data_IF_585449773008
#
_entry.id   IF_585449773008
#
_cell.length_a   1.000
_cell.length_b   1.000
_cell.length_c   1.000
_cell.angle_alpha   90.00
_cell.angle_beta   90.00
_cell.angle_gamma   90.00
#
_symmetry.space_group_name_H-M   'P 1'
#
loop_
_entity.id
_entity.type
_entity.pdbx_description
1 polymer ?
#
# COMPACT_ATOMS: atom_id res chain seq x y z
N UNK A 1 -42.52 17.31 66.09
CA UNK A 1 -41.70 16.66 65.73
C UNK A 1 -40.57 17.71 65.14
N UNK A 2 -39.68 17.96 65.69
CA UNK A 2 -38.40 19.35 65.17
C UNK A 2 -38.15 19.12 63.94
N UNK A 3 -37.83 20.61 63.41
CA UNK A 3 -37.42 20.89 62.01
C UNK A 3 -36.29 20.82 61.67
N UNK A 4 -35.10 20.37 62.81
CA UNK A 4 -34.13 19.83 62.45
C UNK A 4 -33.95 18.29 61.99
N UNK A 5 -34.95 17.84 62.00
CA UNK A 5 -34.77 16.10 61.51
C UNK A 5 -35.56 16.30 60.01
N UNK A 6 -36.20 17.72 59.44
CA UNK A 6 -36.48 17.77 58.11
C UNK A 6 -34.87 18.51 57.25
N UNK A 7 -34.16 19.29 57.98
CA UNK A 7 -32.96 19.31 57.44
C UNK A 7 -32.56 18.47 57.22
N UNK A 8 -32.23 17.47 58.03
CA UNK A 8 -31.43 16.21 58.03
C UNK A 8 -32.08 15.24 57.08
N UNK A 9 -33.18 14.91 57.08
CA UNK A 9 -33.52 14.08 55.91
C UNK A 9 -33.56 14.76 54.45
N UNK A 10 -33.66 16.42 54.61
CA UNK A 10 -33.01 17.02 53.11
C UNK A 10 -31.82 16.82 52.45
N UNK A 11 -30.37 17.29 53.06
CA UNK A 11 -29.43 16.62 53.04
C UNK A 11 -29.05 15.09 52.78
N UNK A 12 -29.46 13.78 53.08
CA UNK A 12 -29.63 12.59 52.93
C UNK A 12 -30.16 12.58 51.52
N UNK A 13 -31.14 12.80 51.32
CA UNK A 13 -32.09 12.70 49.82
C UNK A 13 -31.25 13.41 48.42
N UNK A 14 -30.20 14.95 49.12
CA UNK A 14 -29.75 15.36 47.76
C UNK A 14 -28.32 14.37 47.72
N UNK A 15 -27.44 13.69 48.68
CA UNK A 15 -26.65 12.74 48.62
C UNK A 15 -27.04 11.64 47.84
N UNK A 16 -27.86 11.22 47.30
CA UNK A 16 -28.48 10.18 46.54
C UNK A 16 -28.86 10.47 45.01
N UNK A 17 -28.90 12.14 45.10
CA UNK A 17 -29.33 12.06 43.66
C UNK A 17 -27.72 12.45 42.97
N UNK A 18 -26.83 12.26 43.42
CA UNK A 18 -25.79 12.77 42.83
C UNK A 18 -24.77 10.90 42.95
N UNK A 19 -25.55 10.03 42.63
CA UNK A 19 -24.57 8.44 42.41
C UNK A 19 -25.00 9.11 40.73
N UNK A 20 -23.57 9.12 40.61
CA UNK A 20 -23.35 8.47 38.90
C UNK A 20 -23.49 6.89 39.48
N UNK A 21 -25.02 6.68 38.80
CA UNK A 21 -25.43 5.53 38.84
C UNK A 21 -23.80 4.86 37.65
N UNK A 22 -23.01 3.93 38.11
CA UNK A 22 -22.39 3.15 37.37
C UNK A 22 -22.71 2.03 36.45
N UNK A 23 -23.98 2.45 35.78
CA UNK A 23 -24.17 1.52 34.92
C UNK A 23 -22.72 0.84 34.22
N UNK A 24 -22.73 -0.18 34.45
CA UNK A 24 -21.26 -1.02 34.14
C UNK A 24 -21.31 -1.12 33.09
N UNK A 25 -20.90 -0.52 32.01
CA UNK A 25 -20.60 -1.07 30.37
C UNK A 25 -20.51 -2.28 30.83
N UNK A 26 -21.86 -2.75 30.00
CA UNK A 26 -21.33 -4.25 29.48
C UNK A 26 -20.14 -4.33 28.90
N UNK A 27 -19.70 -5.17 29.45
CA UNK A 27 -17.97 -5.61 28.77
C UNK A 27 -18.33 -6.46 27.28
N UNK A 28 -19.05 -5.45 26.23
CA UNK A 28 -18.92 -6.10 25.13
C UNK A 28 -17.61 -7.06 24.95
N UNK A 29 -17.67 -8.29 24.71
CA UNK A 29 -16.52 -9.21 24.98
C UNK A 29 -15.08 -8.57 23.91
N UNK A 30 -14.48 -8.71 24.35
CA UNK A 30 -12.88 -8.59 23.11
C UNK A 30 -13.45 -9.19 21.76
N UNK A 31 -14.11 -10.08 22.19
CA UNK A 31 -14.70 -11.14 20.94
C UNK A 31 -15.32 -9.92 20.26
N UNK A 32 -16.37 -9.45 20.48
CA UNK A 32 -17.45 -8.25 19.80
C UNK A 32 -16.87 -7.54 19.27
N UNK A 33 -15.97 -6.48 20.19
CA UNK A 33 -15.30 -5.47 19.64
C UNK A 33 -14.24 -5.99 18.77
N UNK A 34 -13.30 -7.09 18.57
CA UNK A 34 -12.55 -7.37 17.96
C UNK A 34 -13.13 -8.11 16.50
N UNK A 35 -14.66 -8.07 16.37
CA UNK A 35 -15.50 -8.82 15.55
C UNK A 35 -15.97 -7.61 14.75
N UNK A 36 -16.27 -6.46 15.24
CA UNK A 36 -16.43 -5.19 14.87
C UNK A 36 -15.25 -4.36 14.22
N UNK A 37 -14.25 -4.05 14.66
CA UNK A 37 -13.06 -3.49 14.71
C UNK A 37 -12.46 -4.72 13.03
N UNK A 38 -12.83 -5.95 13.24
CA UNK A 38 -12.21 -7.03 11.87
C UNK A 38 -13.14 -6.25 10.71
N UNK A 39 -14.70 -6.20 11.06
CA UNK A 39 -15.63 -5.65 10.27
C UNK A 39 -14.77 -3.79 9.66
N UNK A 40 -14.83 -3.18 10.94
CA UNK A 40 -14.42 -1.80 10.42
C UNK A 40 -12.83 -1.40 10.04
N UNK A 41 -12.22 -2.43 9.73
CA UNK A 41 -10.65 -2.83 9.09
C UNK A 41 -11.10 -3.41 8.14
N UNK A 42 -11.93 -4.57 7.68
CA UNK A 42 -12.25 -4.98 6.66
C UNK A 42 -12.58 -3.93 5.95
N UNK A 43 -13.40 -2.98 6.14
CA UNK A 43 -14.11 -1.62 5.29
C UNK A 43 -12.69 -0.39 5.21
N UNK A 44 -12.12 -0.53 5.67
CA UNK A 44 -10.71 0.83 5.85
C UNK A 44 -9.64 -0.01 4.18
N UNK A 45 -10.27 -1.31 3.84
CA UNK A 45 -8.69 -1.60 3.33
C UNK A 45 -9.77 -1.94 1.56
N UNK A 46 -10.30 -1.20 0.84
CA UNK A 46 -10.00 -1.30 -0.48
C UNK A 46 -8.79 -0.97 -0.83
N UNK A 47 -7.59 -1.96 -0.54
CA UNK A 47 -7.61 -3.29 -1.49
C UNK A 47 -6.81 -3.37 -1.96
N UNK A 48 -5.68 -3.17 -2.35
CA UNK A 48 -4.70 -3.53 -3.69
C UNK A 48 -4.95 -4.87 -3.41
N UNK A 49 -5.78 -5.69 -4.56
CA UNK A 49 -5.69 -6.98 -4.44
C UNK A 49 -4.30 -7.61 -4.52
N UNK A 50 -4.19 -8.89 -3.86
CA UNK A 50 -2.91 -9.54 -3.85
C UNK A 50 -3.24 -10.86 -5.19
N UNK A 51 -1.67 -11.66 -4.96
CA UNK A 51 -1.41 -13.03 -5.97
C UNK A 51 -2.54 -13.78 -5.62
N UNK A 52 -2.75 -13.84 -3.69
CA UNK A 52 -3.21 -15.11 -2.94
C UNK A 52 -5.15 -14.48 -3.45
N UNK A 53 -5.23 -13.28 -3.50
CA UNK A 53 -6.90 -12.88 -3.75
C UNK A 53 -7.29 -12.89 -5.17
N UNK A 54 -6.28 -13.40 -6.47
CA UNK A 54 -6.21 -13.84 -7.45
C UNK A 54 -6.49 -15.30 -8.03
N UNK A 55 -5.61 -15.86 -6.75
CA UNK A 55 -5.93 -17.22 -6.90
C UNK A 55 -7.71 -17.24 -6.16
N UNK A 56 -7.96 -16.97 -5.26
CA UNK A 56 -8.72 -17.01 -4.50
C UNK A 56 -10.41 -16.74 -5.27
N UNK A 57 -9.87 -15.80 -6.24
CA UNK A 57 -11.12 -15.39 -7.39
C UNK A 57 -10.64 -16.75 -8.45
N UNK A 58 -9.92 -16.90 -8.85
CA UNK A 58 -9.59 -17.80 -9.92
C UNK A 58 -10.24 -19.12 -9.45
N UNK A 59 -10.63 -19.79 -8.30
CA UNK A 59 -11.46 -20.79 -7.73
C UNK A 59 -12.90 -20.65 -8.01
N UNK A 60 -13.12 -19.66 -8.56
CA UNK A 60 -14.66 -18.99 -8.94
C UNK A 60 -15.34 -19.39 -10.00
N UNK A 61 -14.58 -19.50 -10.64
CA UNK A 61 -14.24 -20.10 -12.10
C UNK A 61 -13.96 -21.70 -12.57
N UNK A 62 -13.64 -22.29 -11.51
CA UNK A 62 -13.57 -23.75 -11.81
C UNK A 62 -14.75 -24.41 -12.33
N UNK A 63 -14.95 -25.38 -13.15
CA UNK A 63 -16.23 -26.12 -13.64
C UNK A 63 -16.78 -24.95 -14.44
N UNK A 64 -16.23 -23.98 -14.86
CA UNK A 64 -17.02 -23.20 -16.16
C UNK A 64 -16.47 -23.51 -17.15
N UNK A 65 -17.37 -24.27 -18.59
CA UNK A 65 -16.83 -25.00 -19.74
C UNK A 65 -16.00 -24.06 -20.59
N UNK A 66 -14.81 -24.58 -20.93
CA UNK A 66 -13.70 -23.66 -22.10
C UNK A 66 -14.79 -23.81 -23.25
N UNK A 67 -15.21 -22.28 -23.94
CA UNK A 67 -15.18 -21.94 -25.34
C UNK A 67 -14.23 -20.97 -26.08
N UNK A 68 -13.69 -21.39 -26.90
CA UNK A 68 -13.22 -20.32 -27.75
C UNK A 68 -13.83 -19.24 -28.24
N UNK A 69 -12.42 -17.79 -27.27
CA UNK A 69 -13.17 -16.55 -27.82
C UNK A 69 -14.22 -16.64 -26.40
N UNK A 70 -14.11 -17.10 -25.47
CA UNK A 70 -15.21 -16.89 -24.86
C UNK A 70 -14.51 -15.99 -23.38
N UNK A 71 -15.44 -15.06 -22.72
CA UNK A 71 -15.43 -14.19 -21.94
C UNK A 71 -16.08 -13.71 -21.20
N UNK A 72 -17.39 -14.87 -21.32
CA UNK A 72 -18.42 -14.77 -19.92
C UNK A 72 -18.66 -15.85 -19.41
N UNK A 73 -18.30 -15.92 -18.62
CA UNK A 73 -18.57 -17.60 -17.20
C UNK A 73 -19.77 -17.95 -17.36
N UNK A 74 -20.73 -16.97 -17.87
CA UNK A 74 -22.20 -17.94 -17.83
C UNK A 74 -22.53 -18.50 -19.09
N UNK A 75 -21.06 -18.75 -20.08
CA UNK A 75 -21.63 -19.02 -21.24
C UNK A 75 -20.16 -20.18 -21.55
N UNK A 76 -19.12 -19.53 -21.27
CA UNK A 76 -17.80 -20.38 -21.23
C UNK A 76 -16.59 -19.00 -21.49
N UNK A 77 -15.62 -19.73 -20.89
CA UNK A 77 -14.15 -19.07 -21.20
C UNK A 77 -13.18 -19.62 -21.99
N UNK A 78 -12.41 -18.77 -22.67
CA UNK A 78 -10.93 -18.92 -22.88
C UNK A 78 -10.06 -18.86 -22.02
N UNK A 79 -8.96 -19.53 -22.05
CA UNK A 79 -7.26 -19.21 -21.34
C UNK A 79 -7.23 -17.70 -21.46
N UNK A 80 -7.27 -17.45 -21.98
CA UNK A 80 -7.27 -15.44 -21.57
C UNK A 80 -7.93 -14.78 -21.29
N UNK A 81 -9.38 -15.41 -21.34
CA UNK A 81 -11.00 -14.87 -21.11
C UNK A 81 -10.92 -15.14 -19.29
N UNK A 82 -10.47 -16.28 -19.21
CA UNK A 82 -10.48 -16.61 -17.59
C UNK A 82 -9.66 -15.33 -16.95
N UNK A 83 -8.07 -15.33 -17.62
CA UNK A 83 -7.27 -14.14 -16.83
C UNK A 83 -7.70 -13.14 -16.24
N UNK A 84 -8.70 -13.02 -18.03
CA UNK A 84 -9.36 -11.12 -17.87
C UNK A 84 -10.62 -11.21 -16.92
N UNK A 85 -11.64 -12.12 -16.72
CA UNK A 85 -12.24 -12.51 -15.37
C UNK A 85 -12.13 -12.64 -13.70
N UNK A 86 -10.92 -13.06 -13.88
CA UNK A 86 -10.09 -12.89 -12.54
C UNK A 86 -9.42 -12.03 -12.08
N UNK A 87 -8.58 -11.11 -12.89
CA UNK A 87 -8.14 -9.50 -12.78
C UNK A 87 -9.30 -8.68 -12.76
N UNK A 88 -10.16 -8.83 -13.85
CA UNK A 88 -10.68 -7.79 -13.98
C UNK A 88 -12.22 -7.59 -12.30
N UNK A 89 -12.10 -8.87 -11.51
CA UNK A 89 -13.33 -9.08 -10.17
C UNK A 89 -12.21 -8.65 -8.94
N UNK A 90 -10.98 -8.09 -9.50
CA UNK A 90 -9.98 -7.53 -8.63
C UNK A 90 -9.83 -6.02 -8.77
N UNK A 91 -10.43 -5.63 -10.11
CA UNK A 91 -10.31 -4.24 -10.47
C UNK A 91 -8.91 -3.92 -11.19
N UNK A 92 -8.51 -5.15 -12.08
CA UNK A 92 -7.56 -4.92 -12.96
C UNK A 92 -7.70 -5.50 -14.35
N UNK A 93 -7.66 -4.22 -15.24
CA UNK A 93 -7.96 -4.68 -16.55
C UNK A 93 -6.54 -5.15 -17.17
N UNK A 94 -6.79 -6.23 -18.13
CA UNK A 94 -5.80 -6.86 -18.83
C UNK A 94 -5.98 -7.03 -20.33
N UNK A 95 -5.11 -7.14 -21.20
CA UNK A 95 -5.82 -7.46 -22.56
C UNK A 95 -6.80 -8.84 -23.18
N UNK A 96 -6.95 -8.80 -24.08
CA UNK A 96 -8.31 -9.83 -24.38
C UNK A 96 -7.26 -10.85 -24.68
N UNK A 97 -6.13 -11.01 -25.28
CA UNK A 97 -5.02 -11.99 -25.96
C UNK A 97 -4.07 -12.26 -25.18
N UNK A 98 -3.80 -13.75 -24.70
CA UNK A 98 -2.62 -14.31 -24.16
C UNK A 98 -1.30 -13.86 -24.41
N UNK A 99 -1.14 -13.72 -25.94
CA UNK A 99 0.11 -13.07 -26.09
C UNK A 99 0.74 -11.52 -25.88
N UNK A 100 -0.56 -10.93 -25.60
CA UNK A 100 -0.39 -9.67 -24.79
C UNK A 100 -0.30 -9.14 -23.30
N UNK A 101 -1.30 -10.29 -22.97
CA UNK A 101 -1.23 -10.63 -21.06
C UNK A 101 0.21 -11.14 -20.79
N UNK A 102 1.17 -11.91 -21.81
CA UNK A 102 2.23 -12.31 -21.48
C UNK A 102 3.30 -11.17 -21.48
N UNK A 103 2.79 -9.74 -21.95
CA UNK A 103 3.96 -9.10 -21.41
C UNK A 103 3.56 -7.45 -20.40
N UNK A 104 2.22 -8.12 -19.34
CA UNK A 104 2.16 -6.97 -18.56
C UNK A 104 2.49 -7.53 -17.28
N UNK A 105 2.58 -6.28 -16.31
CA UNK A 105 3.41 -6.56 -14.96
C UNK A 105 4.82 -6.91 -15.14
N UNK A 106 5.35 -7.16 -14.49
CA UNK A 106 6.89 -7.67 -13.69
C UNK A 106 6.91 -9.11 -14.37
N UNK A 107 8.07 -9.07 -15.07
CA UNK A 107 8.88 -10.72 -15.57
C UNK A 107 8.95 -11.22 -14.43
N UNK A 108 8.83 -12.65 -14.33
CA UNK A 108 9.33 -13.47 -13.59
C UNK A 108 10.45 -14.60 -14.05
N UNK A 109 11.30 -14.61 -13.32
CA UNK A 109 12.83 -15.33 -14.39
C UNK A 109 12.47 -17.13 -14.48
N UNK A 110 11.60 -17.43 -13.44
CA UNK A 110 11.41 -18.79 -13.30
C UNK A 110 10.87 -19.04 -12.42
N UNK A 111 10.08 -20.70 -12.70
CA UNK A 111 8.49 -21.25 -12.17
C UNK A 111 9.35 -21.41 -10.81
N UNK A 112 10.35 -21.10 -10.15
CA UNK A 112 10.48 -21.38 -8.57
C UNK A 112 10.65 -19.67 -7.59
N UNK A 113 10.29 -18.98 -8.98
CA UNK A 113 10.62 -17.84 -8.61
C UNK A 113 8.93 -17.03 -8.41
N UNK A 114 8.27 -18.08 -9.09
CA UNK A 114 6.93 -17.80 -9.25
C UNK A 114 6.43 -17.93 -7.85
N UNK A 115 5.15 -17.20 -7.90
CA UNK A 115 4.29 -16.90 -6.97
C UNK A 115 2.55 -17.34 -6.94
N UNK A 116 1.64 -17.77 -5.74
CA UNK A 116 0.58 -17.61 -6.79
C UNK A 116 -0.25 -16.57 -6.72
N UNK A 117 -1.22 -16.38 -7.83
CA UNK A 117 -1.28 -15.20 -8.64
C UNK A 117 -0.49 -14.24 -9.94
N UNK A 118 0.90 -15.30 -10.20
CA UNK A 118 1.46 -15.06 -11.45
C UNK A 118 0.51 -15.79 -12.54
N UNK A 119 0.98 -15.08 -13.52
CA UNK A 119 0.44 -15.77 -14.82
C UNK A 119 1.52 -16.25 -15.40
N UNK A 120 1.22 -17.96 -15.79
CA UNK A 120 2.42 -18.85 -16.93
C UNK A 120 1.62 -18.59 -17.99
N UNK A 121 2.46 -18.57 -18.86
CA UNK A 121 2.64 -18.22 -20.39
C UNK A 121 3.00 -19.50 -21.26
N UNK A 122 2.27 -20.06 -22.09
CA UNK A 122 2.89 -21.13 -22.78
C UNK A 122 3.04 -20.76 -24.51
N UNK A 123 4.02 -21.63 -25.44
CA UNK A 123 4.27 -21.30 -26.85
C UNK A 123 4.76 -19.96 -27.10
N UNK A 124 5.74 -20.26 -28.12
CA UNK A 124 5.72 -19.26 -28.99
C UNK A 124 5.48 -19.02 -30.40
N UNK A 125 4.04 -18.17 -31.02
CA UNK A 125 3.62 -17.56 -30.10
C UNK A 125 2.76 -17.76 -29.00
N UNK A 126 2.43 -17.41 -27.98
CA UNK A 126 1.51 -17.87 -26.77
C UNK A 126 0.41 -18.03 -27.23
N UNK A 127 -0.01 -19.29 -27.41
CA UNK A 127 -1.14 -20.12 -27.59
C UNK A 127 -2.30 -20.21 -26.33
N UNK A 128 -1.22 -20.58 -24.92
CA UNK A 128 -1.90 -20.50 -23.73
C UNK A 128 -1.72 -19.67 -22.78
N UNK A 129 -2.12 -19.43 -21.88
CA UNK A 129 -2.21 -19.24 -20.35
C UNK A 129 -2.77 -18.94 -18.92
N UNK A 130 -2.47 -19.39 -18.17
CA UNK A 130 -3.22 -19.54 -16.98
C UNK A 130 -2.63 -18.78 -15.60
N UNK A 131 -3.15 -19.26 -14.56
CA UNK A 131 -2.86 -18.59 -13.40
C UNK A 131 -2.12 -19.06 -12.48
N UNK A 132 -0.59 -18.96 -11.63
CA UNK A 132 0.30 -19.85 -10.91
C UNK A 132 -0.50 -20.31 -9.68
N UNK A 133 -0.73 -21.50 -8.74
CA UNK A 133 -1.10 -21.14 -7.54
C UNK A 133 -0.32 -21.81 -6.67
N UNK A 134 0.76 -21.67 -7.04
CA UNK A 134 2.10 -22.83 -5.91
C UNK A 134 1.78 -24.44 -6.43
N UNK A 135 3.01 -24.58 -5.95
CA UNK A 135 3.48 -26.33 -6.03
C UNK A 135 3.44 -26.63 -7.70
N UNK A 136 3.42 -26.06 -8.64
CA UNK A 136 3.75 -26.27 -10.15
C UNK A 136 2.45 -26.69 -10.36
N UNK A 137 1.83 -26.18 -9.96
CA UNK A 137 -0.16 -25.95 -10.44
C UNK A 137 0.02 -25.13 -11.27
N UNK A 138 -1.77 -24.52 -11.59
CA UNK A 138 -2.05 -23.80 -11.70
C UNK A 138 -3.56 -23.89 -12.18
N UNK A 139 -4.36 -22.85 -11.94
CA UNK A 139 -5.81 -22.71 -12.49
C UNK A 139 -5.73 -21.81 -14.15
N UNK A 140 -6.26 -22.87 -15.02
CA UNK A 140 -6.35 -22.68 -16.32
C UNK A 140 -7.71 -23.25 -16.83
N UNK A 141 -8.11 -22.77 -18.32
CA UNK A 141 -9.48 -22.90 -18.91
C UNK A 141 -8.14 -24.01 -20.12
N UNK A 142 -8.08 -24.77 -20.03
CA UNK A 142 -7.59 -25.97 -21.03
C UNK A 142 -7.83 -25.72 -22.73
N UNK A 143 -8.81 -26.40 -23.01
CA UNK A 143 -9.02 -26.65 -24.27
C UNK A 143 -10.36 -26.99 -24.37
N UNK A 144 -10.93 -26.97 -25.51
CA UNK A 144 -12.12 -27.45 -26.49
C UNK A 144 -13.04 -29.29 -25.63
N UNK A 145 -14.25 -28.87 -24.54
CA UNK A 145 -14.14 -30.02 -24.46
C UNK A 145 -13.98 -30.47 -23.04
N UNK A 146 -13.39 -29.70 -22.11
CA UNK A 146 -13.14 -29.27 -20.50
C UNK A 146 -13.63 -28.22 -20.19
N UNK A 147 -13.54 -28.18 -18.77
CA UNK A 147 -14.08 -27.02 -18.12
C UNK A 147 -12.48 -26.10 -17.28
N UNK A 148 -12.98 -25.06 -16.76
CA UNK A 148 -11.92 -24.63 -15.83
C UNK A 148 -11.65 -25.34 -14.81
N UNK A 149 -10.43 -25.91 -15.07
CA UNK A 149 -10.02 -26.71 -13.82
C UNK A 149 -8.34 -26.37 -13.49
N UNK A 150 -7.91 -26.86 -11.92
CA UNK A 150 -6.45 -27.02 -11.46
C UNK A 150 -5.87 -27.98 -12.26
N UNK A 151 -4.87 -27.85 -12.94
CA UNK A 151 -3.72 -28.13 -13.63
C UNK A 151 -2.52 -28.47 -13.60
N UNK A 152 -1.64 -29.20 -13.73
CA UNK A 152 -0.33 -29.15 -13.72
C UNK A 152 0.32 -27.94 -14.67
N UNK A 153 1.17 -26.95 -13.89
CA UNK A 153 2.50 -26.49 -15.01
C UNK A 153 3.24 -27.71 -15.83
N UNK A 154 2.84 -27.88 -17.09
CA UNK A 154 2.92 -29.07 -17.58
C UNK A 154 4.61 -28.90 -18.37
N UNK A 155 5.14 -27.91 -18.83
CA UNK A 155 5.71 -27.65 -19.15
C UNK A 155 6.72 -26.16 -18.52
N UNK A 156 8.02 -25.88 -19.29
CA UNK A 156 8.47 -24.57 -19.00
C UNK A 156 7.68 -23.47 -19.35
N UNK A 157 7.39 -22.67 -18.51
CA UNK A 157 6.70 -21.32 -19.26
C UNK A 157 7.52 -20.62 -20.34
N UNK A 158 7.39 -20.39 -21.59
CA UNK A 158 7.81 -19.07 -22.30
C UNK A 158 7.77 -17.59 -21.64
N UNK A 159 6.72 -17.15 -20.94
CA UNK A 159 6.87 -16.27 -19.82
C UNK A 159 5.78 -16.25 -18.97
N UNK A 160 6.31 -15.63 -17.50
CA UNK A 160 5.59 -15.42 -16.49
C UNK A 160 5.71 -14.19 -15.83
N UNK A 161 4.51 -13.89 -15.61
CA UNK A 161 4.30 -11.86 -15.30
C UNK A 161 3.61 -12.32 -13.69
N UNK A 162 4.04 -10.99 -13.15
CA UNK A 162 3.36 -10.66 -11.82
C UNK A 162 2.80 -9.53 -11.90
N UNK A 163 1.26 -9.77 -12.14
CA UNK A 163 0.59 -8.58 -12.10
C UNK A 163 0.37 -7.89 -10.95
N UNK A 164 -0.40 -8.50 -9.91
CA UNK A 164 -0.68 -8.10 -8.60
C UNK A 164 0.64 -7.36 -7.94
N UNK A 165 0.12 -6.88 -6.57
CA UNK A 165 1.64 -6.48 -5.67
C UNK A 165 1.58 -7.78 -4.94
N UNK A 166 2.92 -7.85 -4.22
CA UNK A 166 2.93 -9.32 -2.85
C UNK A 166 2.25 -8.67 -1.94
N UNK A 167 1.73 -9.39 -1.10
CA UNK A 167 1.60 -8.68 0.38
C UNK A 167 2.87 -9.42 0.68
N UNK A 168 2.82 -8.19 1.64
CA UNK A 168 3.85 -8.17 2.47
C UNK A 168 3.26 -8.83 3.96
N UNK A 169 3.14 -10.16 4.25
CA UNK A 169 2.14 -11.12 5.12
C UNK A 169 2.24 -10.19 6.40
N UNK A 170 1.04 -9.72 6.65
CA UNK A 170 0.38 -9.51 7.97
C UNK A 170 0.34 -9.75 9.25
N UNK A 171 0.26 -11.33 9.08
CA UNK A 171 0.32 -12.25 9.71
C UNK A 171 1.01 -12.55 10.75
N UNK A 172 2.91 -12.57 10.34
CA UNK A 172 3.82 -12.30 11.28
C UNK A 172 3.35 -11.42 12.70
N UNK A 173 2.37 -10.40 12.58
CA UNK A 173 2.27 -9.24 13.53
C UNK A 173 1.59 -10.11 14.83
N UNK A 174 0.79 -11.30 14.80
CA UNK A 174 -0.36 -11.51 15.50
C UNK A 174 0.71 -12.74 16.59
N UNK A 175 1.73 -13.77 16.25
CA UNK A 175 2.57 -14.46 16.58
C UNK A 175 3.32 -13.66 17.78
N UNK A 176 3.65 -12.35 17.50
CA UNK A 176 4.48 -12.06 18.52
C UNK A 176 3.87 -10.99 19.87
N UNK A 177 2.40 -11.27 19.92
CA UNK A 177 1.31 -10.94 20.94
C UNK A 177 1.34 -11.79 22.21
N UNK A 178 1.67 -13.06 21.98
CA UNK A 178 1.91 -13.99 23.31
C UNK A 178 3.00 -13.38 24.18
N UNK A 179 3.70 -12.24 23.86
CA UNK A 179 4.51 -11.53 24.72
C UNK A 179 4.01 -10.82 25.76
N UNK A 180 2.45 -10.43 25.73
CA UNK A 180 1.89 -9.42 26.22
C UNK A 180 1.22 -9.64 27.70
N UNK A 181 1.97 -10.59 28.33
CA UNK A 181 1.19 -11.13 29.43
C UNK A 181 1.58 -10.62 30.41
N UNK A 182 2.25 -8.88 30.49
CA UNK A 182 2.32 -7.73 31.59
C UNK A 182 1.64 -6.57 31.14
N UNK A 183 0.12 -5.67 31.44
CA UNK A 183 -0.33 -5.05 30.77
C UNK A 183 -0.93 -4.29 32.44
N UNK A 184 -0.42 -3.99 33.07
CA UNK A 184 -1.04 -3.40 34.56
C UNK A 184 -1.00 -2.27 33.75
N UNK A 185 -0.69 -1.38 32.90
CA UNK A 185 -0.57 -0.02 32.42
C UNK A 185 -1.88 0.27 31.39
N UNK A 186 -2.33 -0.46 30.91
CA UNK A 186 -3.47 0.11 29.97
C UNK A 186 -4.96 0.69 30.50
N UNK A 187 -5.25 0.74 31.80
CA UNK A 187 -6.08 1.54 32.41
C UNK A 187 -5.79 3.08 32.24
N UNK A 188 -5.06 3.69 31.99
CA UNK A 188 -4.50 4.64 31.71
C UNK A 188 -4.82 5.59 30.39
N UNK A 189 -5.15 4.92 29.41
CA UNK A 189 -5.21 5.26 28.12
C UNK A 189 -6.86 5.51 27.75
N UNK A 190 -7.50 5.53 28.84
CA UNK A 190 -9.35 5.51 28.31
C UNK A 190 -9.43 7.04 28.35
N UNK A 191 -8.20 7.81 28.28
CA UNK A 191 -8.59 9.48 27.94
C UNK A 191 -7.93 9.97 26.75
N UNK A 192 -7.12 9.49 26.34
CA UNK A 192 -6.32 10.02 24.85
C UNK A 192 -7.39 10.14 23.46
N UNK A 193 -8.16 11.05 23.38
CA UNK A 193 -8.29 11.42 21.73
C UNK A 193 -7.36 11.36 20.74
N UNK A 194 -7.61 10.43 20.03
CA UNK A 194 -6.86 11.04 18.28
C UNK A 194 -5.36 10.87 18.06
N UNK A 195 -4.74 10.12 16.91
CA UNK A 195 -3.34 9.96 16.54
C UNK A 195 -2.33 10.05 17.22
N UNK A 196 -2.33 10.11 18.03
CA UNK A 196 -0.93 10.52 19.43
C UNK A 196 -0.21 9.06 19.88
N UNK A 197 -1.05 8.28 20.06
CA UNK A 197 -0.80 7.04 19.97
C UNK A 197 0.48 6.00 19.92
N UNK A 198 0.71 5.93 18.32
CA UNK A 198 1.08 5.09 17.36
C UNK A 198 2.78 5.74 17.47
N UNK A 199 2.62 6.87 17.42
CA UNK A 199 4.24 7.28 17.33
C UNK A 199 4.93 7.48 18.67
N UNK A 200 4.02 7.24 20.18
CA UNK A 200 4.76 7.06 21.67
C UNK A 200 4.70 5.62 21.25
N UNK A 201 4.40 4.66 20.68
CA UNK A 201 4.64 3.39 20.82
C UNK A 201 5.62 2.70 20.28
N UNK A 202 5.98 3.76 19.14
CA UNK A 202 7.13 2.84 18.46
C UNK A 202 8.46 3.40 19.52
N UNK A 203 8.19 5.10 19.79
CA UNK A 203 9.56 5.42 20.13
C UNK A 203 10.01 4.67 21.85
N UNK A 204 8.69 4.18 22.41
CA UNK A 204 9.21 3.34 23.80
C UNK A 204 10.01 1.84 23.78
N UNK A 205 9.22 1.23 22.31
CA UNK A 205 9.21 -0.17 22.42
C UNK A 205 10.23 -0.58 20.74
N UNK A 206 11.20 0.65 20.41
CA UNK A 206 12.15 0.05 20.09
C UNK A 206 11.97 -0.93 18.31
N UNK A 207 10.92 -1.06 17.49
CA UNK A 207 11.16 -1.86 16.79
C UNK A 207 11.18 -1.36 15.18
N UNK A 208 12.70 -1.58 14.70
CA UNK A 208 13.45 -1.75 13.80
C UNK A 208 13.52 -2.62 12.78
N UNK A 209 12.75 -1.61 11.79
CA UNK A 209 12.64 -2.62 9.86
C UNK A 209 13.41 -1.65 9.45
N UNK A 210 14.69 -1.76 8.53
CA UNK A 210 15.72 -1.36 7.85
C UNK A 210 14.77 0.08 6.88
N UNK A 211 15.41 1.35 7.14
CA UNK A 211 15.76 2.71 6.75
C UNK A 211 13.98 3.39 6.24
N UNK A 212 12.96 2.45 5.56
CA UNK A 212 11.51 2.76 4.85
C UNK A 212 10.40 3.04 6.20
N UNK A 213 10.60 2.16 7.14
CA UNK A 213 10.17 2.11 7.91
C UNK A 213 9.80 3.80 8.88
N UNK A 214 10.93 4.41 9.37
CA UNK A 214 11.08 5.51 10.12
C UNK A 214 10.37 6.77 9.51
N UNK A 215 10.57 6.84 8.16
CA UNK A 215 9.79 8.27 7.55
C UNK A 215 8.44 8.20 6.30
N UNK A 216 7.96 6.71 6.84
CA UNK A 216 6.57 6.06 5.93
C UNK A 216 5.56 7.11 6.38
N UNK A 217 5.10 7.08 7.53
CA UNK A 217 4.34 7.70 8.09
C UNK A 217 3.95 9.14 7.46
N UNK A 218 4.99 9.81 8.00
CA UNK A 218 5.54 11.03 7.03
C UNK A 218 5.39 11.23 5.52
N UNK A 219 5.91 10.35 4.73
CA UNK A 219 5.55 10.29 3.67
C UNK A 219 3.82 10.10 2.92
N UNK A 220 3.42 9.02 4.11
CA UNK A 220 2.15 8.62 3.49
C UNK A 220 1.06 10.19 3.98
N UNK A 221 1.27 10.60 5.22
CA UNK A 221 0.46 12.03 5.09
C UNK A 221 0.85 13.32 4.24
N UNK A 222 2.09 13.08 3.97
CA UNK A 222 2.70 14.37 2.85
C UNK A 222 1.69 14.26 1.44
N UNK A 223 2.04 12.64 1.14
CA UNK A 223 1.09 12.10 -0.12
C UNK A 223 -0.57 12.60 -0.15
N UNK A 224 -0.89 12.31 1.34
CA UNK A 224 -2.68 11.76 1.03
C UNK A 224 -2.98 14.04 1.36
N UNK A 225 -2.13 14.70 1.55
CA UNK A 225 -2.15 15.83 1.97
C UNK A 225 -1.87 16.51 0.69
N UNK A 226 -1.01 16.56 -0.32
CA UNK A 226 -0.80 17.34 -1.15
C UNK A 226 -1.41 16.84 -2.04
N UNK A 227 -2.17 15.35 -2.34
CA UNK A 227 -2.45 14.48 -3.38
C UNK A 227 -1.52 14.29 -4.66
N UNK A 228 -0.40 13.54 -4.00
CA UNK A 228 0.48 13.26 -4.51
C UNK A 228 0.43 11.14 -4.80
N UNK A 229 0.93 11.30 -5.98
CA UNK A 229 0.86 9.65 -5.89
C UNK A 229 1.50 9.09 -4.91
N UNK A 230 1.12 7.71 -4.58
CA UNK A 230 1.42 6.81 -3.01
C UNK A 230 2.96 6.47 -3.73
N UNK A 231 4.07 6.74 -2.66
CA UNK A 231 5.07 6.61 -3.17
C UNK A 231 6.11 7.23 -3.14
N UNK A 232 5.31 8.06 -3.79
CA UNK A 232 6.74 9.22 -4.64
C UNK A 232 7.36 9.75 -3.91
N UNK A 233 6.89 10.11 -3.28
CA UNK A 233 8.20 10.83 -1.68
C UNK A 233 9.14 10.03 -1.00
N UNK A 234 8.76 8.57 -0.61
CA UNK A 234 9.53 7.62 -0.48
C UNK A 234 10.44 7.53 -1.64
N UNK A 235 10.10 7.36 -3.07
CA UNK A 235 10.75 6.95 -4.13
C UNK A 235 11.87 8.63 -4.04
N UNK A 236 11.39 9.66 -3.85
CA UNK A 236 12.57 10.77 -3.88
C UNK A 236 13.23 10.90 -2.63
N UNK A 237 13.07 10.60 -1.66
CA UNK A 237 13.58 10.33 -0.25
C UNK A 237 14.83 9.38 -0.87
N UNK A 238 14.40 8.10 -0.95
CA UNK A 238 15.65 7.31 -1.06
C UNK A 238 16.40 7.53 -2.76
N UNK A 239 16.02 8.83 -3.53
CA UNK A 239 16.79 8.60 -4.84
C UNK A 239 17.72 10.07 -4.17
N UNK A 240 17.44 10.89 -3.34
CA UNK A 240 17.91 11.83 -2.77
C UNK A 240 19.07 11.36 -1.53
N UNK A 241 18.99 10.60 -0.52
CA UNK A 241 19.58 10.48 0.31
C UNK A 241 19.59 9.50 1.05
N UNK A 242 19.04 8.15 0.21
CA UNK A 242 18.79 6.81 0.81
C UNK A 242 18.35 6.76 1.93
N UNK A 243 16.99 7.59 2.13
CA UNK A 243 16.44 8.04 3.81
C UNK A 243 17.52 8.58 4.73
N UNK A 244 18.48 8.99 4.43
CA UNK A 244 20.14 9.89 5.80
C UNK A 244 18.92 10.85 5.73
N UNK A 245 18.79 11.89 6.87
CA UNK A 245 18.01 12.88 7.42
C UNK A 245 18.87 13.79 7.46
N UNK A 246 20.54 13.05 8.00
CA UNK A 246 21.37 14.46 8.40
C UNK A 246 22.26 14.63 6.80
N UNK A 247 21.79 14.07 5.50
CA UNK A 247 22.35 13.92 4.21
C UNK A 247 22.75 15.47 3.79
N UNK A 248 24.06 15.91 3.64
CA UNK A 248 24.78 17.29 3.06
C UNK A 248 25.09 17.20 1.88
N UNK A 249 24.46 17.11 0.73
CA UNK A 249 25.45 16.93 -0.64
C UNK A 249 26.41 18.38 -1.03
N UNK A 250 27.63 17.78 -1.79
CA UNK A 250 28.77 19.19 -2.49
C UNK A 250 27.94 20.37 -2.39
N UNK A 251 26.94 20.90 -3.23
CA UNK A 251 26.16 21.41 -3.47
C UNK A 251 25.52 22.73 -2.65
N UNK A 252 25.40 21.46 -1.38
CA UNK A 252 24.81 21.86 -0.03
C UNK A 252 23.14 21.44 -0.14
N UNK A 253 22.94 20.70 -0.68
CA UNK A 253 21.36 20.05 -0.60
C UNK A 253 21.13 19.57 0.90
N UNK A 254 20.21 19.29 1.59
CA UNK A 254 20.32 18.81 3.06
C UNK A 254 18.90 18.48 3.16
N UNK A 255 19.65 17.10 3.72
CA UNK A 255 18.95 16.58 4.80
C UNK A 255 18.01 15.58 3.99
N UNK A 256 16.67 14.86 4.75
CA UNK A 256 16.28 13.66 3.87
C UNK A 256 15.74 13.61 2.81
N UNK A 257 14.93 14.84 2.24
CA UNK A 257 14.52 15.15 0.94
C UNK A 257 15.48 15.68 -0.35
N UNK A 258 16.56 16.60 0.52
CA UNK A 258 18.03 16.88 -0.30
C UNK A 258 17.30 18.14 -0.97
N UNK A 259 16.76 19.43 0.40
CA UNK A 259 16.40 20.47 -0.02
C UNK A 259 17.46 21.70 -0.37
N UNK A 260 17.68 22.33 -0.84
CA UNK A 260 18.44 23.47 -1.28
C UNK A 260 17.86 24.75 -0.46
N UNK A 261 19.31 24.96 0.59
CA UNK A 261 18.98 26.23 1.39
C UNK A 261 18.14 26.93 1.28
N UNK A 262 18.08 27.76 0.11
CA UNK A 262 17.46 29.00 -0.72
C UNK A 262 15.72 28.57 -0.65
N UNK A 263 15.75 26.99 -1.32
CA UNK A 263 14.76 26.78 -1.46
C UNK A 263 13.61 26.02 0.00
N UNK A 264 14.46 25.65 1.18
CA UNK A 264 14.16 25.87 2.36
C UNK A 264 13.49 27.10 3.09
N UNK A 265 13.99 27.62 2.61
CA UNK A 265 13.85 29.11 3.24
C UNK A 265 12.69 29.93 2.68
N UNK A 266 12.84 29.62 1.26
CA UNK A 266 11.67 29.86 0.76
C UNK A 266 10.33 28.68 0.68
N UNK A 267 10.12 27.57 1.59
CA UNK A 267 9.50 27.10 1.66
C UNK A 267 8.59 27.26 3.04
N UNK A 268 10.04 28.01 3.77
CA UNK A 268 9.74 28.19 5.19
C UNK A 268 9.46 26.91 6.18
N UNK A 269 10.60 25.93 5.51
CA UNK A 269 11.36 24.74 6.40
C UNK A 269 12.71 24.36 6.77
N UNK A 270 12.37 23.54 8.16
CA UNK A 270 13.78 23.27 8.23
C UNK A 270 14.21 22.35 7.53
N UNK A 271 15.54 21.96 6.31
CA UNK A 271 15.35 20.38 5.59
C UNK A 271 16.10 19.59 6.70
N UNK A 272 16.94 19.84 7.69
CA UNK A 272 17.90 18.84 8.21
C UNK A 272 16.36 18.43 9.67
N UNK A 273 14.79 18.79 9.41
CA UNK A 273 13.86 18.56 9.96
C UNK A 273 13.33 17.30 9.16
N UNK A 274 13.25 15.80 9.64
CA UNK A 274 12.87 15.83 8.52
C UNK A 274 11.29 15.72 8.17
N UNK A 275 10.35 15.67 9.26
CA UNK A 275 9.07 16.07 8.52
C UNK A 275 8.75 17.58 8.07
N UNK A 276 9.78 18.64 8.77
CA UNK A 276 9.19 19.97 7.49
C UNK A 276 10.01 19.76 6.56
N UNK A 277 10.68 18.40 5.80
CA UNK A 277 11.37 18.43 4.74
C UNK A 277 10.56 17.38 4.14
N UNK A 278 9.67 16.28 4.21
CA UNK A 278 9.02 15.60 3.43
C UNK A 278 7.44 16.81 3.53
N UNK A 279 7.19 17.56 4.50
CA UNK A 279 5.92 18.33 4.05
C UNK A 279 6.69 19.31 2.94
N UNK A 280 8.11 20.18 2.81
CA UNK A 280 8.42 21.14 2.14
C UNK A 280 8.56 20.16 0.56
N UNK A 281 9.27 19.11 0.79
CA UNK A 281 9.21 18.81 -0.53
C UNK A 281 7.93 18.31 -1.41
N UNK A 282 6.77 17.88 -0.58
CA UNK A 282 5.72 17.74 -1.11
C UNK A 282 5.33 18.63 -1.57
N UNK A 283 5.01 19.77 -1.20
CA UNK A 283 4.54 20.85 -1.44
C UNK A 283 5.25 21.25 -2.72
N UNK A 284 6.49 21.70 -2.96
CA UNK A 284 7.30 21.25 -3.98
C UNK A 284 7.11 20.61 -5.27
N UNK A 285 6.63 19.27 -4.64
CA UNK A 285 6.63 18.73 -6.03
C UNK A 285 4.89 18.88 -6.42
N UNK A 286 4.31 19.01 -5.65
CA UNK A 286 2.91 19.55 -5.66
C UNK A 286 2.25 20.52 -6.89
N UNK A 287 3.48 21.66 -6.53
CA UNK A 287 3.62 22.74 -7.27
C UNK A 287 3.93 22.40 -8.69
N UNK A 288 5.27 21.47 -8.52
CA UNK A 288 5.79 21.32 -9.72
C UNK A 288 4.65 20.10 -10.83
N UNK A 289 3.82 19.80 -10.39
CA UNK A 289 3.17 19.12 -11.09
C UNK A 289 1.78 19.95 -11.85
N UNK A 290 1.35 20.93 -10.93
CA UNK A 290 0.61 21.79 -11.37
C UNK A 290 1.12 22.67 -12.45
N UNK A 291 2.20 23.47 -12.61
CA UNK A 291 2.94 23.58 -13.62
C UNK A 291 3.30 22.97 -14.78
N UNK A 292 3.53 21.83 -14.51
CA UNK A 292 4.33 21.24 -15.71
C UNK A 292 3.22 19.62 -16.04
N UNK A 293 2.00 19.56 -15.37
CA UNK A 293 1.10 18.59 -15.75
C UNK A 293 1.51 17.43 -15.73
N UNK A 294 3.06 16.91 -15.48
CA UNK A 294 3.06 15.52 -15.14
C UNK A 294 3.83 15.18 -14.41
N UNK A 295 3.77 13.87 -13.51
CA UNK A 295 4.79 13.61 -12.65
C UNK A 295 6.58 13.56 -13.09
N UNK A 296 6.58 12.67 -14.34
CA UNK A 296 8.27 13.03 -15.25
C UNK A 296 8.40 14.22 -15.18
N UNK A 297 7.55 14.84 -15.32
CA UNK A 297 8.41 16.82 -15.37
C UNK A 297 8.31 17.07 -14.00
N UNK A 298 7.60 17.04 -13.45
CA UNK A 298 7.70 17.38 -11.70
C UNK A 298 8.97 16.73 -11.08
N UNK A 299 9.44 15.51 -11.33
CA UNK A 299 10.17 15.05 -10.84
C UNK A 299 11.55 15.34 -11.61
N UNK A 300 11.80 15.95 -12.84
CA UNK A 300 12.74 16.44 -13.45
C UNK A 300 13.09 17.70 -13.08
N UNK A 301 11.46 18.92 -12.43
CA UNK A 301 11.85 20.34 -12.08
C UNK A 301 12.52 20.15 -10.88
N UNK A 302 11.96 18.69 -10.04
CA UNK A 302 12.67 18.76 -8.42
C UNK A 302 14.26 18.90 -8.67
N UNK A 303 14.59 17.79 -9.61
CA UNK A 303 16.37 17.81 -9.79
C UNK A 303 16.78 18.35 -10.59
N UNK A 304 16.67 19.34 -11.73
CA UNK A 304 17.09 20.24 -12.47
C UNK A 304 16.78 21.44 -12.42
N UNK A 305 16.16 21.90 -11.86
CA UNK A 305 14.96 23.66 -11.89
C UNK A 305 14.12 23.46 -12.94
N UNK A 306 12.91 24.08 -11.93
CA UNK A 306 11.91 24.65 -13.45
C UNK A 306 12.26 25.21 -14.75
N UNK A 307 13.15 25.90 -13.98
CA UNK A 307 13.35 26.53 -15.08
C UNK A 307 14.39 25.67 -16.13
N UNK A 308 15.09 24.98 -16.01
CA UNK A 308 15.22 23.66 -16.88
C UNK A 308 14.19 22.88 -17.61
N UNK A 309 13.62 23.11 -16.89
CA UNK A 309 11.98 22.41 -17.84
C UNK A 309 11.36 22.87 -18.79
N UNK A 310 11.23 24.33 -18.25
CA UNK A 310 10.90 25.15 -19.41
C UNK A 310 11.64 25.73 -20.98
N UNK A 311 12.76 25.62 -20.28
CA UNK A 311 13.60 25.97 -21.08
C UNK A 311 13.63 24.77 -22.40
N UNK A 312 13.84 23.60 -22.19
CA UNK A 312 13.94 22.27 -23.05
C UNK A 312 12.58 21.84 -23.24
N UNK A 313 11.36 22.56 -22.58
CA UNK A 313 9.91 22.13 -23.09
C UNK A 313 9.76 20.74 -22.26
N UNK A 314 10.28 20.48 -21.54
CA UNK A 314 10.50 18.79 -21.32
C UNK A 314 11.18 18.55 -20.06
N UNK A 315 11.61 16.96 -19.97
CA UNK A 315 12.81 16.94 -19.22
C UNK A 315 13.98 16.85 -20.37
N UNK A 316 15.19 17.98 -19.16
CA UNK A 316 16.49 18.41 -19.90
C UNK A 316 17.28 17.74 -20.49
N UNK A 317 18.10 17.81 -21.44
CA UNK A 317 19.10 17.08 -21.29
C UNK A 317 20.38 16.56 -20.87
N UNK A 318 19.67 16.43 -19.58
CA UNK A 318 21.21 15.88 -18.56
C UNK A 318 21.40 15.09 -18.11
N UNK A 319 22.31 13.76 -18.66
CA UNK A 319 22.01 12.52 -17.89
C UNK A 319 21.73 12.10 -16.65
N UNK A 320 22.38 13.08 -15.39
CA UNK A 320 21.44 12.88 -14.34
C UNK A 320 20.11 13.07 -13.99
N UNK A 321 19.80 14.02 -14.51
CA UNK A 321 18.03 14.18 -14.13
C UNK A 321 17.38 12.90 -15.48
N UNK A 322 17.67 12.67 -16.33
CA UNK A 322 17.41 11.82 -17.18
C UNK A 322 17.35 10.31 -16.30
N UNK A 323 18.11 10.05 -16.05
CA UNK A 323 18.45 8.83 -14.84
C UNK A 323 17.38 8.41 -13.80
N UNK A 324 17.75 10.17 -12.71
CA UNK A 324 16.72 10.49 -12.15
C UNK A 324 15.48 10.16 -12.05
N UNK A 325 14.76 11.05 -12.99
CA UNK A 325 13.42 10.60 -13.62
C UNK A 325 13.68 8.86 -13.56
N UNK A 326 13.85 8.67 -14.44
CA UNK A 326 13.55 6.59 -14.97
C UNK A 326 13.45 5.99 -13.42
N UNK A 327 14.79 6.46 -12.78
CA UNK A 327 14.93 5.74 -11.38
C UNK A 327 13.79 5.87 -10.44
N UNK A 328 12.64 6.60 -10.48
CA UNK A 328 11.94 7.14 -9.77
C UNK A 328 10.62 6.87 -9.98
N UNK A 329 10.57 6.55 -11.53
CA UNK A 329 9.12 6.11 -12.27
C UNK A 329 9.36 4.64 -12.12
N UNK A 330 10.05 3.71 -12.25
CA UNK A 330 10.18 2.11 -12.31
C UNK A 330 10.21 1.84 -10.90
N UNK A 331 10.55 2.66 -9.69
CA UNK A 331 10.64 2.31 -8.33
C UNK A 331 8.39 2.58 -8.58
N UNK A 332 7.77 3.31 -8.68
CA UNK A 332 6.37 3.93 -8.73
C UNK A 332 5.65 2.69 -9.36
N UNK A 333 6.15 2.87 -10.03
CA UNK A 333 5.27 1.63 -11.17
C UNK A 333 5.80 0.19 -10.81
N UNK A 334 6.78 -0.14 -10.03
CA UNK A 334 7.03 -1.17 -9.69
C UNK A 334 5.93 -1.64 -7.51
N UNK A 335 5.34 -1.22 -7.25
CA UNK A 335 4.44 -0.49 -6.17
C UNK A 335 5.73 -0.77 -4.56
N UNK A 336 7.48 -0.72 -5.48
CA UNK A 336 8.33 -1.35 -4.20
C UNK A 336 8.87 -0.04 -3.52
N UNK A 337 8.20 0.83 -2.50
CA UNK A 337 9.13 1.38 -1.53
C UNK A 337 10.07 0.58 -1.09
N UNK A 338 10.86 0.63 -2.02
CA UNK A 338 12.22 -0.07 -1.50
C UNK A 338 13.45 0.59 -0.43
#
# INVERSE_FOLDING_TARGET
MSGIQAIMSRMAEINALVVPSTRAAESTSSSEFAATLSGALGDANAGSATGADAVTAAQKYIGVPYVWGGTDPATGLDCSGLVQQVYGDLGVDLPRVSRDQAKVGTAVPSLDQAKPGDLVAFGSPVHHIGIYIGDGKMIHAPEAGQDVKVGKVYETPTAIRRVLPETSSSTSSLSNLSGLSNLSGLSSLSNLTGADSLTALTGKYGVSSGGSSAYSALFTQATQKYGLPTGLLSAVAKAESNYNPNAVSGAGAQGLMQIMPATAKGLGVDAMNPTQAVDGAARLLKSHLETFGSVPLALAAYNAGPGAVRKYDGIPPYNETQNYVRKIMANLNSGVAA
#
